data_IF_970146541160
#
_entry.id   IF_970146541160
#
_cell.length_a   1.000
_cell.length_b   1.000
_cell.length_c   1.000
_cell.angle_alpha   90.00
_cell.angle_beta   90.00
_cell.angle_gamma   90.00
#
_symmetry.space_group_name_H-M   'P 1'
#
loop_
_entity.id
_entity.type
_entity.pdbx_description
1 polymer ?
#
# COMPACT_ATOMS: atom_id res chain seq x y z
N UNK A 1 0.20 6.21 13.33
CA UNK A 1 -0.61 7.25 13.56
C UNK A 1 -2.18 6.85 13.44
N UNK A 2 -3.17 7.54 14.12
CA UNK A 2 -4.53 7.51 13.53
C UNK A 2 -4.66 9.04 12.54
N UNK A 3 -5.46 9.75 11.73
CA UNK A 3 -5.57 10.67 11.22
C UNK A 3 -6.72 11.18 10.80
N UNK A 4 -7.12 12.49 11.20
CA UNK A 4 -8.45 12.64 10.60
C UNK A 4 -9.55 12.77 11.44
N UNK A 5 -9.92 10.78 11.41
CA UNK A 5 -10.74 10.51 12.34
C UNK A 5 -11.01 10.38 13.67
N UNK A 6 -11.57 9.90 14.97
CA UNK A 6 -11.23 9.99 16.05
C UNK A 6 -10.74 8.27 15.93
N UNK A 7 -10.02 8.05 16.56
CA UNK A 7 -9.58 6.44 16.94
C UNK A 7 -10.48 5.42 17.20
N UNK A 8 -10.32 4.77 16.18
CA UNK A 8 -11.87 3.57 16.92
C UNK A 8 -11.15 2.32 16.61
N UNK A 9 -10.22 2.14 17.45
CA UNK A 9 -8.96 1.12 17.93
C UNK A 9 -8.36 0.21 16.58
N UNK A 10 -8.40 0.62 15.32
CA UNK A 10 -7.86 -0.13 14.29
C UNK A 10 -6.61 0.15 14.51
N UNK A 11 -5.95 -0.91 13.86
CA UNK A 11 -4.41 -1.28 13.95
C UNK A 11 -3.71 -1.60 12.97
N UNK A 12 -2.78 -1.35 12.19
CA UNK A 12 -1.89 -1.69 11.25
C UNK A 12 -0.66 -2.25 11.45
N UNK A 13 0.03 -3.81 11.12
CA UNK A 13 1.36 -3.82 10.93
C UNK A 13 1.78 -4.07 9.56
N UNK A 14 3.00 -3.59 9.20
CA UNK A 14 3.79 -4.17 8.02
C UNK A 14 5.04 -4.74 8.61
N UNK A 15 5.57 -6.10 7.11
CA UNK A 15 6.53 -6.17 7.60
C UNK A 15 7.23 -6.01 6.00
N UNK A 16 8.45 -6.13 5.68
CA UNK A 16 8.87 -6.09 4.52
C UNK A 16 9.95 -7.04 4.51
N UNK A 17 10.31 -7.73 3.69
CA UNK A 17 11.95 -8.47 3.27
C UNK A 17 12.07 -9.02 1.79
N UNK A 18 13.44 -8.94 1.43
CA UNK A 18 13.65 -9.07 -0.46
C UNK A 18 14.66 -10.34 -0.43
N UNK A 19 14.60 -10.49 -1.44
CA UNK A 19 15.59 -11.54 -1.89
C UNK A 19 16.11 -10.72 -3.49
N UNK A 20 17.39 -11.39 -3.96
CA UNK A 20 17.56 -10.96 -5.59
C UNK A 20 16.46 -10.53 -6.38
N UNK A 21 15.32 -11.00 -6.61
CA UNK A 21 14.09 -11.28 -7.23
C UNK A 21 12.71 -10.29 -7.12
N UNK A 22 12.82 -10.05 -6.08
CA UNK A 22 11.31 -9.30 -5.19
C UNK A 22 11.10 -8.94 -3.82
N UNK A 23 10.45 -7.79 -3.19
CA UNK A 23 10.18 -7.10 -2.49
C UNK A 23 8.94 -7.81 -2.15
N UNK A 24 9.20 -8.64 -0.71
CA UNK A 24 7.62 -9.15 -0.24
C UNK A 24 7.19 -8.17 0.93
N UNK A 25 5.64 -7.53 0.90
CA UNK A 25 5.04 -7.39 1.54
C UNK A 25 4.18 -8.51 2.23
N UNK A 26 4.24 -8.55 3.80
CA UNK A 26 3.51 -8.50 4.56
C UNK A 26 2.26 -7.75 5.07
N UNK A 27 1.10 -7.79 5.34
CA UNK A 27 0.30 -6.20 6.45
C UNK A 27 -0.49 -6.96 6.78
N UNK A 28 -0.67 -6.86 8.18
CA UNK A 28 -1.97 -7.15 9.01
C UNK A 28 -3.08 -6.13 9.10
N UNK A 29 -4.48 -6.12 9.56
CA UNK A 29 -5.17 -5.22 10.01
C UNK A 29 -6.36 -5.65 10.99
N UNK A 30 -5.67 -4.90 12.31
CA UNK A 30 -6.63 -5.60 13.52
C UNK A 30 -7.80 -4.35 13.38
N UNK A 31 -9.07 -5.22 12.86
CA UNK A 31 -10.84 -4.44 13.30
C UNK A 31 -11.46 -5.76 13.02
N UNK A 32 -12.85 -4.75 13.40
CA UNK A 32 -14.16 -5.74 14.01
C UNK A 32 -14.67 -6.04 12.43
N UNK A 33 -14.76 -4.92 11.79
CA UNK A 33 -15.80 -4.86 10.76
C UNK A 33 -15.14 -4.31 9.28
N UNK A 34 -14.87 -5.60 8.69
CA UNK A 34 -14.02 -5.70 7.61
C UNK A 34 -15.06 -5.82 6.26
N UNK A 35 -14.77 -4.63 5.60
CA UNK A 35 -15.49 -4.67 4.12
C UNK A 35 -14.86 -5.08 3.13
N UNK A 36 -15.43 -5.82 2.22
CA UNK A 36 -14.71 -6.11 1.24
C UNK A 36 -15.88 -6.49 -0.15
N UNK A 37 -16.66 -5.51 -0.69
CA UNK A 37 -16.94 -5.17 -1.81
C UNK A 37 -16.57 -5.23 -3.31
N UNK A 38 -15.14 -4.90 -3.58
CA UNK A 38 -14.59 -4.39 -4.71
C UNK A 38 -14.35 -6.27 -4.83
N UNK A 39 -14.27 -6.92 -5.98
CA UNK A 39 -13.37 -7.21 -6.59
C UNK A 39 -12.96 -7.56 -8.28
N UNK A 40 -12.85 -6.08 -8.61
CA UNK A 40 -12.02 -6.12 -10.15
C UNK A 40 -11.13 -4.72 -9.89
N UNK A 41 -9.93 -5.37 -10.66
CA UNK A 41 -8.83 -4.26 -10.48
C UNK A 41 -9.59 -2.94 -10.71
N UNK A 42 -8.53 -1.55 -10.69
CA UNK A 42 -8.83 -0.46 -10.96
C UNK A 42 -10.32 0.13 -10.00
N UNK A 43 -10.87 -0.90 -8.81
CA UNK A 43 -11.97 -0.80 -8.04
C UNK A 43 -11.23 0.40 -6.91
N UNK A 44 -12.38 1.45 -6.44
CA UNK A 44 -12.02 2.31 -5.62
C UNK A 44 -11.72 1.67 -4.42
N UNK A 45 -10.82 0.56 -4.15
CA UNK A 45 -10.54 -0.44 -2.74
C UNK A 45 -10.37 0.43 -1.55
N UNK A 46 -9.99 1.92 -1.11
CA UNK A 46 -9.68 2.57 -0.43
C UNK A 46 -11.31 2.70 0.65
N UNK A 47 -12.25 2.52 -0.26
CA UNK A 47 -13.97 2.59 0.04
C UNK A 47 -14.28 1.04 0.71
N UNK A 48 -13.55 0.27 0.81
CA UNK A 48 -13.60 -1.16 1.40
C UNK A 48 -12.33 -0.77 2.80
N UNK A 49 -12.25 -2.26 3.72
CA UNK A 49 -11.35 -2.03 4.27
C UNK A 49 -9.58 -2.49 3.39
N UNK A 50 -9.28 -0.96 3.74
CA UNK A 50 -7.93 -1.26 2.98
C UNK A 50 -6.46 -0.95 2.91
N UNK A 51 -5.39 -1.95 3.25
CA UNK A 51 -4.27 -1.54 3.46
C UNK A 51 -3.17 -0.90 2.40
N UNK A 52 -2.38 -0.06 2.47
CA UNK A 52 -2.02 0.44 1.16
C UNK A 52 -0.35 0.79 1.68
N UNK A 53 0.63 0.45 0.38
CA UNK A 53 1.92 0.45 0.78
C UNK A 53 2.27 1.98 -0.42
N UNK A 54 2.58 2.81 0.24
CA UNK A 54 3.55 3.69 -1.23
C UNK A 54 4.62 3.87 -0.71
N UNK A 55 5.36 3.93 -2.14
CA UNK A 55 7.02 4.28 -2.24
C UNK A 55 7.57 5.37 -3.40
N UNK A 56 8.94 5.83 -2.95
CA UNK A 56 9.69 5.83 -3.89
C UNK A 56 10.94 5.64 -4.27
N UNK A 57 11.14 5.51 -5.13
CA UNK A 57 12.65 4.86 -5.32
C UNK A 57 13.80 5.59 -5.51
N UNK A 58 13.49 6.99 -6.52
CA UNK A 58 14.13 8.04 -6.65
C UNK A 58 13.93 9.35 -6.41
N UNK A 59 14.20 10.36 -6.38
CA UNK A 59 14.05 11.37 -5.75
C UNK A 59 13.14 12.48 -6.62
N UNK A 60 12.99 11.53 -7.97
CA UNK A 60 12.20 12.80 -8.87
C UNK A 60 10.71 12.96 -8.64
N UNK A 61 10.33 12.49 -7.38
CA UNK A 61 9.18 13.19 -6.86
C UNK A 61 7.82 12.20 -7.50
N UNK A 62 8.16 11.29 -8.37
CA UNK A 62 7.24 9.94 -8.64
C UNK A 62 7.45 8.85 -7.35
N UNK A 63 5.92 8.67 -7.11
CA UNK A 63 6.10 7.33 -6.50
C UNK A 63 4.71 5.84 -6.99
N UNK A 64 5.39 5.15 -6.87
CA UNK A 64 4.05 3.65 -6.57
C UNK A 64 2.99 3.84 -5.39
N UNK A 65 1.80 3.45 -5.83
CA UNK A 65 1.12 3.12 -4.53
C UNK A 65 0.54 1.67 -4.85
N UNK A 66 0.24 0.46 -3.90
CA UNK A 66 -0.11 -0.40 -3.73
C UNK A 66 -1.24 -0.10 -3.04
N UNK A 67 -2.62 -0.52 -3.12
CA UNK A 67 -3.79 -0.32 -2.38
C UNK A 67 -4.48 -1.35 -2.84
N UNK A 68 -5.16 -2.74 -1.64
CA UNK A 68 -5.08 -3.93 -1.17
C UNK A 68 -6.43 -4.23 -0.58
N UNK A 69 -7.75 -4.61 -0.66
CA UNK A 69 -8.29 -4.69 -0.09
C UNK A 69 -8.55 -6.33 0.32
N UNK A 70 -9.62 -6.95 1.32
CA UNK A 70 -9.52 -8.49 1.77
C UNK A 70 -10.10 -9.64 0.86
N UNK A 71 -10.34 -8.97 -0.44
CA UNK A 71 -10.85 -9.78 -1.79
C UNK A 71 -9.62 -9.98 -2.98
N UNK A 72 -8.26 -9.62 -1.90
CA UNK A 72 -6.84 -9.66 -2.81
C UNK A 72 -7.32 -8.26 -3.86
N UNK A 73 -7.63 -7.58 -4.75
CA UNK A 73 -8.68 -6.28 -5.56
C UNK A 73 -6.86 -5.54 -5.53
N UNK A 74 -6.25 -5.61 -6.63
CA UNK A 74 -5.15 -4.34 -6.14
C UNK A 74 -6.12 -2.91 -6.53
N UNK A 75 -5.47 -1.92 -6.42
CA UNK A 75 -4.90 -0.68 -7.03
C UNK A 75 -4.01 -0.44 -7.18
N UNK A 76 -3.53 -0.42 -8.30
CA UNK A 76 -2.04 0.02 -8.38
C UNK A 76 -1.91 1.31 -9.38
N UNK A 77 -1.27 2.51 -8.71
CA UNK A 77 -0.89 3.60 -10.10
C UNK A 77 1.06 4.09 -9.23
N UNK A 78 1.08 4.65 -10.48
CA UNK A 78 2.20 5.27 -10.82
C UNK A 78 2.42 6.60 -10.89
N UNK A 79 2.66 7.50 -10.53
CA UNK A 79 3.12 9.03 -10.99
C UNK A 79 3.52 10.14 -9.51
N UNK A 80 3.18 11.47 -10.06
CA UNK A 80 4.30 12.32 -8.62
C UNK A 80 2.79 12.63 -7.87
N UNK A 81 1.64 12.72 -8.23
CA UNK A 81 0.43 13.20 -6.74
C UNK A 81 -0.59 12.15 -7.37
N UNK A 82 -1.94 12.37 -6.91
CA UNK A 82 -2.96 11.59 -7.05
C UNK A 82 -3.73 11.88 -8.05
N UNK A 83 -3.46 13.35 -9.45
CA UNK A 83 -4.46 13.24 -10.23
C UNK A 83 -3.45 13.53 -11.57
N UNK A 84 -2.13 13.02 -11.49
CA UNK A 84 -1.37 12.92 -12.72
C UNK A 84 -0.64 11.48 -12.74
N UNK A 85 -1.22 10.56 -11.83
CA UNK A 85 -0.99 9.35 -11.33
C UNK A 85 -1.39 8.46 -12.76
N UNK A 86 -0.45 7.78 -13.57
CA UNK A 86 -1.56 6.41 -14.36
C UNK A 86 -1.93 5.35 -13.53
N UNK A 87 -2.91 5.07 -13.86
CA UNK A 87 -3.49 4.02 -13.19
C UNK A 87 -2.79 2.26 -13.75
N UNK A 88 -2.43 1.62 -12.97
CA UNK A 88 -1.69 0.49 -14.15
C UNK A 88 -2.26 -0.35 -13.81
N UNK A 89 -3.22 -1.55 -14.77
CA UNK A 89 -3.69 -2.63 -14.36
C UNK A 89 -3.07 -3.85 -15.27
N UNK A 90 -2.36 -4.57 -14.22
CA UNK A 90 -1.72 -6.02 -15.21
C UNK A 90 -2.50 -7.14 -15.43
N UNK A 91 -2.71 -7.19 -16.65
CA UNK A 91 -3.54 -8.44 -16.92
C UNK A 91 -3.09 -10.18 -16.08
N UNK A 92 -2.61 -9.99 -15.65
CA UNK A 92 -1.77 -11.01 -14.71
C UNK A 92 -1.14 -10.62 -13.46
N UNK A 93 -1.94 -9.81 -12.66
CA UNK A 93 -1.52 -8.95 -11.45
C UNK A 93 -1.28 -10.56 -10.57
N UNK A 94 -2.67 -11.44 -10.53
CA UNK A 94 -2.50 -12.69 -9.18
C UNK A 94 -1.49 -13.52 -9.71
N UNK A 95 -0.88 -13.48 -11.34
CA UNK A 95 0.30 -14.33 -11.39
C UNK A 95 1.26 -13.12 -11.11
N UNK A 96 1.78 -11.87 -11.45
CA UNK A 96 2.81 -11.29 -10.97
C UNK A 96 3.16 -10.71 -9.49
N UNK A 97 1.95 -10.57 -9.08
CA UNK A 97 2.04 -9.91 -7.27
C UNK A 97 2.00 -11.42 -6.49
N UNK A 98 0.69 -12.17 -6.74
CA UNK A 98 0.60 -13.28 -6.05
C UNK A 98 0.19 -12.82 -4.78
N UNK A 99 -1.26 -11.58 -4.84
CA UNK A 99 -2.12 -11.56 -3.65
C UNK A 99 -2.61 -12.56 -2.90
N UNK A 100 -2.60 -13.08 -1.79
CA UNK A 100 -3.13 -13.80 -0.96
C UNK A 100 -3.96 -13.03 0.43
N UNK A 101 -4.83 -12.97 0.14
CA UNK A 101 -5.71 -12.20 1.21
C UNK A 101 -6.50 -13.20 2.58
N UNK A 102 -6.10 -13.73 3.59
CA UNK A 102 -6.86 -14.44 4.97
C UNK A 102 -7.39 -13.55 5.80
N UNK A 103 -8.96 -14.00 6.19
CA UNK A 103 -9.34 -13.59 7.28
C UNK A 103 -9.26 -14.16 8.70
N UNK A 104 -9.15 -13.29 9.18
CA UNK A 104 -8.46 -13.64 11.15
C UNK A 104 -9.74 -13.48 11.72
N UNK A 105 -9.67 -13.93 13.39
CA UNK A 105 -10.65 -13.90 14.36
C UNK A 105 -10.33 -12.36 14.66
N UNK A 106 -9.35 -11.61 14.24
CA UNK A 106 -9.62 -10.51 15.05
C UNK A 106 -9.38 -9.31 13.55
N UNK A 107 -9.50 -9.49 12.54
CA UNK A 107 -9.12 -9.09 11.27
C UNK A 107 -8.53 -9.48 10.20
N UNK A 108 -7.81 -9.43 9.49
CA UNK A 108 -7.77 -9.52 7.88
C UNK A 108 -5.83 -9.64 7.95
N UNK A 109 -5.09 -10.45 6.85
CA UNK A 109 -3.49 -9.87 6.21
C UNK A 109 -3.79 -10.60 4.76
N UNK A 110 -2.89 -9.18 4.01
CA UNK A 110 -2.19 -9.38 3.08
C UNK A 110 -0.89 -10.34 2.79
N UNK A 111 -0.67 -10.49 1.79
CA UNK A 111 0.83 -10.97 1.71
C UNK A 111 0.88 -10.69 -0.25
N UNK A 112 2.04 -10.06 -0.53
CA UNK A 112 2.33 -10.13 -1.98
C UNK A 112 3.44 -9.96 -2.36
N UNK A 113 3.81 -10.06 -3.37
CA UNK A 113 5.21 -9.86 -3.89
C UNK A 113 5.42 -8.72 -4.86
N UNK A 114 6.50 -7.85 -4.91
CA UNK A 114 6.50 -7.01 -5.96
C UNK A 114 7.81 -7.28 -6.64
N UNK A 115 7.63 -8.03 -7.58
CA UNK A 115 9.23 -7.97 -8.47
C UNK A 115 9.77 -6.96 -8.75
N UNK A 116 11.19 -7.45 -8.46
CA UNK A 116 12.10 -6.33 -9.21
C UNK A 116 12.28 -5.84 -10.56
N UNK A 117 11.60 -7.27 -12.03
CA UNK A 117 11.70 -6.94 -13.25
C UNK A 117 10.25 -5.95 -13.27
N UNK A 118 9.38 -6.12 -11.93
CA UNK A 118 8.13 -5.35 -12.27
C UNK A 118 8.91 -4.02 -11.59
N UNK A 119 9.55 -3.57 -11.11
CA UNK A 119 10.34 -2.39 -10.87
C UNK A 119 11.20 -1.89 -11.08
N UNK A 120 11.98 -2.13 -12.24
CA UNK A 120 12.99 -1.90 -13.35
C UNK A 120 11.99 -1.20 -14.76
N UNK A 121 10.58 -1.46 -14.74
CA UNK A 121 10.10 -1.01 -15.63
C UNK A 121 9.62 0.52 -15.44
N UNK A 122 9.21 0.68 -13.83
CA UNK A 122 9.00 2.15 -13.44
C UNK A 122 10.47 2.58 -13.01
N UNK A 123 11.86 1.92 -12.64
CA UNK A 123 13.19 2.32 -12.17
C UNK A 123 14.13 1.76 -12.78
N UNK A 124 14.69 1.87 -13.73
CA UNK A 124 15.25 0.95 -14.20
C UNK A 124 16.77 0.70 -13.59
N UNK A 125 17.55 1.55 -12.83
CA UNK A 125 18.42 1.71 -11.90
C UNK A 125 18.25 0.87 -10.75
N UNK A 126 17.14 0.46 -10.68
CA UNK A 126 17.24 0.22 -8.83
C UNK A 126 17.36 -1.30 -8.80
N UNK A 127 17.67 -1.39 -8.00
CA UNK A 127 18.25 -2.85 -7.40
C UNK A 127 18.20 -3.32 -5.84
N UNK A 128 17.66 -4.47 -5.64
CA UNK A 128 17.37 -5.09 -4.21
C UNK A 128 18.80 -5.47 -3.53
N UNK A 129 19.49 -4.77 -2.73
CA UNK A 129 20.66 -5.27 -1.75
C UNK A 129 20.54 -3.93 -0.49
N UNK A 130 21.26 -5.02 0.48
CA UNK A 130 21.72 -4.05 1.72
C UNK A 130 22.45 -2.61 1.31
N UNK A 131 22.19 -1.77 2.06
CA UNK A 131 22.03 0.03 2.31
C UNK A 131 21.37 0.28 1.30
N UNK A 132 20.46 -0.02 -0.14
CA UNK A 132 19.67 1.10 -0.37
C UNK A 132 18.79 1.32 0.60
N UNK A 133 18.12 2.59 0.29
CA UNK A 133 17.45 3.30 0.85
C UNK A 133 16.13 3.98 -0.31
N UNK A 134 15.10 4.20 0.39
CA UNK A 134 13.91 4.72 -0.49
C UNK A 134 12.77 5.41 0.66
N UNK A 135 12.17 6.27 0.02
CA UNK A 135 10.94 6.63 0.95
C UNK A 135 9.48 5.87 0.44
N UNK A 136 8.80 5.77 1.73
CA UNK A 136 7.80 5.30 1.61
C UNK A 136 6.83 5.28 2.60
N UNK A 137 5.26 4.96 2.80
CA UNK A 137 4.98 4.99 3.57
C UNK A 137 3.74 3.44 3.66
N UNK A 138 3.22 3.52 5.07
CA UNK A 138 2.30 2.53 4.87
C UNK A 138 0.83 3.36 5.67
N UNK A 139 -0.36 2.76 5.08
CA UNK A 139 -1.45 3.19 5.30
C UNK A 139 -2.59 2.30 5.53
N UNK A 140 -3.49 1.88 6.17
CA UNK A 140 -4.61 1.72 6.28
C UNK A 140 -6.05 2.82 6.54
N UNK A 141 -6.83 2.20 5.04
CA UNK A 141 -8.41 3.30 5.52
C UNK A 141 -9.11 2.22 5.53
N UNK A 142 -10.54 2.86 5.21
CA UNK A 142 -11.68 2.28 5.21
C UNK A 142 -12.79 3.16 4.94
N UNK A 143 -13.20 3.85 3.93
CA UNK A 143 -13.75 5.25 3.77
C UNK A 143 -15.46 5.03 4.38
N UNK A 144 -15.84 3.50 3.74
CA UNK A 144 -16.74 2.96 3.61
C UNK A 144 -17.25 2.33 4.51
N UNK A 145 -15.96 2.22 5.20
CA UNK A 145 -16.36 0.67 6.40
C UNK A 145 -17.63 1.62 8.09
N UNK A 146 -18.14 0.41 8.93
CA UNK A 146 -18.85 1.63 9.55
C UNK A 146 -18.44 2.24 10.63
N UNK A 147 -16.71 2.03 10.54
CA UNK A 147 -15.90 3.35 11.49
C UNK A 147 -15.25 3.64 10.49
N UNK A 148 -15.15 4.69 9.64
CA UNK A 148 -14.40 5.81 8.60
C UNK A 148 -13.08 5.25 9.38
N UNK A 149 -11.83 5.22 8.99
CA UNK A 149 -10.47 5.47 9.63
C UNK A 149 -9.69 5.55 8.32
N UNK A 150 -8.44 6.21 9.13
CA UNK A 150 -7.44 6.64 8.26
C UNK A 150 -6.03 6.17 9.23
N UNK A 151 -5.24 5.56 8.53
CA UNK A 151 -4.07 5.63 9.75
C UNK A 151 -2.42 5.32 8.44
N UNK A 152 -1.47 5.87 9.00
CA UNK A 152 -0.39 6.21 8.46
C UNK A 152 1.04 5.64 9.39
N UNK A 153 1.75 5.29 8.93
CA UNK A 153 3.11 4.79 9.83
C UNK A 153 3.94 6.36 10.13
N UNK A 154 4.14 6.83 9.05
CA UNK A 154 4.48 8.60 9.52
C UNK A 154 3.41 9.41 8.84
N UNK A 155 2.71 9.99 9.79
CA UNK A 155 1.71 11.16 9.78
C UNK A 155 1.85 11.92 8.49
N UNK A 156 0.65 12.41 7.74
CA UNK A 156 0.42 13.68 7.02
C UNK A 156 -0.39 14.29 7.81
N UNK A 157 0.23 15.46 7.36
CA UNK A 157 -0.54 16.77 7.84
C UNK A 157 -1.38 17.63 7.28
N UNK A 158 -2.24 16.88 6.54
CA UNK A 158 -3.04 17.77 5.45
C UNK A 158 -4.71 18.12 6.10
N UNK A 159 -5.43 19.03 5.38
CA UNK A 159 -6.62 19.09 6.89
C UNK A 159 -7.55 18.64 6.43
N UNK A 160 -7.87 17.28 5.29
CA UNK A 160 -8.49 16.62 4.54
C UNK A 160 -7.93 15.46 4.32
N UNK A 161 -8.37 13.96 4.48
CA UNK A 161 -7.65 12.74 3.89
C UNK A 161 -7.20 12.30 2.41
N UNK A 162 -5.76 12.63 2.67
CA UNK A 162 -4.92 12.44 1.29
C UNK A 162 -3.67 12.11 1.44
N UNK A 163 -3.44 10.70 1.24
CA UNK A 163 -2.32 9.84 1.38
C UNK A 163 -1.20 10.07 0.46
N UNK A 164 -1.61 10.70 -0.62
CA UNK A 164 -1.04 10.88 -2.04
C UNK A 164 -0.32 12.28 -1.33
N UNK A 165 0.42 12.20 -0.63
CA UNK A 165 1.67 13.01 -0.14
C UNK A 165 2.94 12.48 -0.19
N UNK A 166 3.66 12.38 -1.14
CA UNK A 166 5.34 12.03 -1.01
C UNK A 166 6.27 12.59 -0.14
N UNK A 167 5.85 14.18 0.28
CA UNK A 167 6.52 14.29 0.94
C UNK A 167 6.77 14.46 2.59
N UNK A 168 5.87 13.61 2.85
CA UNK A 168 5.30 12.62 4.12
C UNK A 168 6.13 11.16 4.28
N UNK A 169 6.40 10.73 3.29
CA UNK A 169 6.82 9.26 3.32
C UNK A 169 8.50 9.47 4.68
N UNK A 170 8.57 8.58 4.89
CA UNK A 170 9.62 8.15 5.79
C UNK A 170 10.47 7.30 5.05
N UNK A 171 11.75 7.41 5.74
CA UNK A 171 12.90 6.36 5.01
C UNK A 171 12.88 4.93 5.33
N UNK A 172 12.89 4.19 4.69
CA UNK A 172 13.27 2.88 4.58
C UNK A 172 14.66 2.55 4.24
N UNK A 173 15.07 1.20 5.07
CA UNK A 173 16.77 0.77 4.21
C UNK A 173 16.77 -0.83 4.05
N UNK A 174 16.76 -1.07 3.01
CA UNK A 174 17.42 -2.69 3.53
C UNK A 174 18.26 -2.90 3.66
N UNK A 175 18.48 -4.05 4.94
CA UNK A 175 19.34 -4.47 5.54
C UNK A 175 19.78 -6.11 4.88
#
# INVERSE_FOLDING_TARGET
CVLWEPDCGVRMEQKLCYDDTALYVFQRAYESDVRAEYTAPLSPVHEDSCMEFFFSLTDDGRYVNFEINPNACIELGFGPDRHERVRLCHKSEQETFRPVCTRTPDGWTAEYRIPLSFLRILYPEFSLRSGVFFRANCYKCGDKTVHPHFLAWNAVETAAPDFHRPEFFGKMILA
#
